data_IF_020239278620
#
_entry.id   IF_020239278620
#
_cell.length_a   1.000
_cell.length_b   1.000
_cell.length_c   1.000
_cell.angle_alpha   90.00
_cell.angle_beta   90.00
_cell.angle_gamma   90.00
#
_symmetry.space_group_name_H-M   'P 1'
#
loop_
_entity.id
_entity.type
_entity.pdbx_description
1 polymer ?
#
# COMPACT_ATOMS: atom_id res chain seq x y z
N UNK A 1 19.03 -9.32 4.71
CA UNK A 1 18.49 -8.62 5.57
C UNK A 1 19.36 -8.05 6.12
N UNK A 2 19.91 -6.61 6.01
CA UNK A 2 20.88 -5.60 6.59
C UNK A 2 20.20 -5.26 7.70
N UNK A 3 20.79 -5.14 9.19
CA UNK A 3 20.39 -4.85 10.11
C UNK A 3 21.23 -3.41 9.64
N UNK A 4 20.60 -2.27 9.70
CA UNK A 4 20.96 -0.92 9.63
C UNK A 4 20.45 -0.39 10.96
N UNK A 5 21.97 0.90 11.74
CA UNK A 5 21.33 1.45 13.12
C UNK A 5 20.14 1.84 12.40
N UNK A 6 19.00 1.93 13.93
CA UNK A 6 17.91 2.73 13.99
C UNK A 6 18.31 4.57 13.48
N UNK A 7 18.11 5.42 13.25
CA UNK A 7 18.44 6.58 13.19
C UNK A 7 18.83 7.24 14.54
N UNK A 8 19.57 8.49 14.92
CA UNK A 8 19.53 8.70 16.47
C UNK A 8 18.45 9.27 16.72
N UNK A 9 17.84 9.19 18.26
CA UNK A 9 16.87 9.33 18.92
C UNK A 9 15.53 8.62 17.89
N UNK A 10 15.52 7.60 17.60
CA UNK A 10 14.61 6.59 17.50
C UNK A 10 14.64 5.52 18.89
N UNK A 11 13.02 5.73 18.96
CA UNK A 11 12.83 4.61 20.82
C UNK A 11 12.97 2.88 19.80
N UNK A 12 12.81 3.03 18.78
CA UNK A 12 12.98 1.65 18.17
C UNK A 12 14.31 1.34 17.98
N UNK A 13 14.76 -0.29 18.45
CA UNK A 13 15.75 -1.50 18.77
C UNK A 13 16.19 -1.55 17.20
N UNK A 14 15.35 -2.16 16.89
CA UNK A 14 15.16 -3.29 15.62
C UNK A 14 14.58 -2.54 14.29
N UNK A 15 15.96 -2.14 13.31
CA UNK A 15 16.05 -1.32 12.19
C UNK A 15 16.12 -2.56 10.84
N UNK A 16 15.26 -2.63 9.62
CA UNK A 16 15.34 -3.39 8.81
C UNK A 16 15.45 -2.03 7.52
N UNK A 17 16.41 -2.90 6.88
CA UNK A 17 16.42 -1.94 5.33
C UNK A 17 16.25 -3.41 4.56
N UNK A 18 15.00 -3.27 3.55
CA UNK A 18 14.62 -3.91 2.77
C UNK A 18 14.69 -3.34 1.50
N UNK A 19 15.44 -4.39 0.50
CA UNK A 19 15.28 -3.44 -1.17
C UNK A 19 14.61 -5.06 -1.94
N UNK A 20 13.67 -4.12 -2.87
CA UNK A 20 13.27 -5.69 -4.02
C UNK A 20 14.28 -5.32 -5.07
N UNK A 21 14.61 -6.50 -5.59
CA UNK A 21 15.94 -6.86 -6.74
C UNK A 21 15.22 -5.64 -7.74
N UNK A 22 16.44 -5.62 -8.57
CA UNK A 22 15.51 -5.05 -9.79
C UNK A 22 15.81 -6.64 -10.77
N UNK A 23 16.74 -7.26 -10.49
CA UNK A 23 16.94 -8.67 -11.23
C UNK A 23 15.09 -9.50 -11.36
N UNK A 24 14.29 -9.88 -12.21
CA UNK A 24 12.79 -10.31 -12.26
C UNK A 24 12.64 -11.26 -11.78
N UNK A 25 14.12 -12.59 -11.79
CA UNK A 25 14.18 -13.51 -11.28
C UNK A 25 14.32 -14.02 -10.03
N UNK A 26 14.58 -12.90 -8.83
CA UNK A 26 15.11 -12.97 -7.70
C UNK A 26 14.02 -12.61 -6.78
N UNK A 27 14.19 -12.60 -5.71
CA UNK A 27 12.96 -12.46 -4.42
C UNK A 27 11.58 -12.53 -4.74
N UNK A 28 11.59 -13.42 -5.55
CA UNK A 28 9.57 -13.58 -6.03
C UNK A 28 9.22 -14.25 -4.93
N UNK A 29 7.52 -13.69 -5.12
CA UNK A 29 6.75 -14.68 -3.85
C UNK A 29 6.37 -15.76 -4.55
N UNK A 30 6.71 -17.25 -3.34
CA UNK A 30 6.37 -18.64 -4.05
C UNK A 30 5.00 -18.81 -4.64
N UNK A 31 5.51 -19.06 -6.34
CA UNK A 31 4.57 -20.31 -6.96
C UNK A 31 3.62 -20.82 -7.19
N UNK A 32 2.09 -20.01 -6.68
CA UNK A 32 0.88 -20.35 -7.14
C UNK A 32 0.30 -19.21 -7.90
N UNK A 33 1.04 -17.98 -8.55
CA UNK A 33 0.45 -17.34 -9.45
C UNK A 33 1.01 -17.50 -10.56
N UNK A 34 0.57 -17.44 -12.09
CA UNK A 34 0.31 -17.19 -13.09
C UNK A 34 1.40 -15.89 -13.73
N UNK A 35 1.77 -15.11 -12.75
CA UNK A 35 2.63 -14.00 -13.05
C UNK A 35 3.95 -13.90 -11.62
N UNK A 36 5.21 -13.94 -11.88
CA UNK A 36 6.00 -13.45 -11.16
C UNK A 36 6.14 -12.48 -10.35
N UNK A 37 6.02 -12.23 -8.70
CA UNK A 37 5.63 -10.72 -8.65
C UNK A 37 7.30 -10.91 -6.82
N UNK A 38 7.36 -9.67 -6.54
CA UNK A 38 7.91 -9.46 -5.82
C UNK A 38 7.53 -8.46 -4.63
N UNK A 39 7.68 -8.67 -3.20
CA UNK A 39 7.31 -7.94 -2.35
C UNK A 39 7.51 -7.68 -1.02
N UNK A 40 7.71 -6.50 -0.31
CA UNK A 40 8.36 -6.50 1.06
C UNK A 40 6.95 -5.87 1.34
N UNK A 41 6.30 -5.93 1.89
CA UNK A 41 4.59 -5.71 3.19
C UNK A 41 4.93 -6.26 4.27
N UNK A 42 4.21 -5.36 5.01
CA UNK A 42 3.79 -5.32 6.66
C UNK A 42 2.23 -6.30 6.36
N UNK A 43 1.98 -6.79 7.07
CA UNK A 43 0.59 -7.42 7.17
C UNK A 43 0.24 -7.45 8.41
N UNK A 44 -0.84 -6.67 8.20
CA UNK A 44 -1.67 -6.85 10.04
C UNK A 44 -2.95 -8.50 10.22
N UNK A 45 -2.64 -8.15 11.58
CA UNK A 45 -3.49 -9.44 11.74
C UNK A 45 -5.03 -8.80 10.94
N UNK A 46 -5.82 -10.44 10.94
CA UNK A 46 -6.91 -10.62 10.61
C UNK A 46 -8.15 -10.19 11.83
N UNK A 47 -9.23 -9.26 11.66
CA UNK A 47 -10.20 -8.56 12.67
C UNK A 47 -11.60 -9.05 12.61
N UNK A 48 -12.08 -9.02 13.32
CA UNK A 48 -13.38 -9.28 13.26
C UNK A 48 -14.26 -7.95 12.25
N UNK A 49 -15.64 -8.37 11.88
CA UNK A 49 -16.49 -7.68 11.43
C UNK A 49 -17.10 -6.38 12.43
N UNK A 50 -17.43 -5.49 12.50
CA UNK A 50 -17.40 -4.18 13.16
C UNK A 50 -16.20 -3.57 13.49
N UNK A 51 -14.99 -4.18 13.76
CA UNK A 51 -14.32 -3.38 13.97
C UNK A 51 -13.45 -2.19 13.55
N UNK A 52 -13.56 -1.30 14.54
CA UNK A 52 -12.66 -0.18 13.96
C UNK A 52 -10.92 0.08 14.17
N UNK A 53 -10.58 -0.30 12.91
CA UNK A 53 -8.84 0.13 13.30
C UNK A 53 -8.43 1.19 12.67
N UNK A 54 -7.30 2.03 13.71
CA UNK A 54 -6.79 3.35 12.98
C UNK A 54 -4.75 2.81 12.91
N UNK A 55 -4.60 3.16 11.71
CA UNK A 55 -3.31 3.05 11.03
C UNK A 55 -2.23 4.18 10.91
N UNK A 56 -1.39 4.37 11.29
CA UNK A 56 -0.45 5.48 10.70
C UNK A 56 0.97 5.06 10.61
N UNK A 57 1.30 5.17 8.99
CA UNK A 57 3.17 4.80 8.83
C UNK A 57 3.52 6.00 8.42
N UNK A 58 4.65 5.90 7.94
CA UNK A 58 5.72 7.23 6.68
C UNK A 58 5.94 6.26 5.68
N UNK A 59 6.26 6.29 4.42
CA UNK A 59 6.31 5.91 3.38
C UNK A 59 7.24 6.74 2.81
N UNK A 60 8.36 5.84 1.75
CA UNK A 60 8.97 6.89 0.88
C UNK A 60 9.07 5.72 -0.83
N UNK A 61 9.13 6.86 -1.67
CA UNK A 61 9.13 5.83 -3.22
C UNK A 61 10.25 6.54 -3.75
N UNK A 62 11.02 6.22 -4.15
CA UNK A 62 12.16 6.78 -5.01
C UNK A 62 11.06 6.94 -6.50
N UNK A 63 11.72 8.33 -7.08
CA UNK A 63 11.12 8.44 -8.54
C UNK A 63 11.98 7.51 -9.77
N UNK A 64 13.07 6.88 -8.99
CA UNK A 64 13.68 5.87 -9.65
C UNK A 64 12.88 4.73 -10.20
N UNK A 65 12.17 4.54 -9.03
CA UNK A 65 10.65 3.23 -9.14
C UNK A 65 10.15 3.21 -10.30
N UNK A 66 10.26 2.21 -11.64
CA UNK A 66 9.20 2.02 -12.64
C UNK A 66 8.07 1.20 -12.09
N UNK A 67 6.93 1.71 -12.36
CA UNK A 67 5.40 1.68 -12.08
C UNK A 67 4.54 1.10 -13.22
N UNK A 68 5.41 0.90 -14.69
CA UNK A 68 4.32 0.34 -15.42
C UNK A 68 3.06 -0.07 -15.17
N UNK A 69 3.23 -1.59 -14.67
CA UNK A 69 2.17 -2.53 -14.38
C UNK A 69 2.33 -2.52 -13.06
N UNK A 70 0.98 -3.51 -12.69
CA UNK A 70 0.87 -3.92 -11.14
C UNK A 70 1.80 -3.65 -10.14
N UNK A 71 1.70 -2.59 -9.01
CA UNK A 71 2.42 -2.31 -8.08
C UNK A 71 1.20 -1.59 -6.69
N UNK A 72 1.20 -2.12 -5.87
CA UNK A 72 0.80 -2.10 -4.68
C UNK A 72 1.42 -1.35 -3.69
N UNK A 73 1.06 -0.08 -3.26
CA UNK A 73 1.88 0.42 -2.06
C UNK A 73 0.61 0.49 -0.58
N UNK A 74 -0.31 0.01 -0.66
CA UNK A 74 -1.20 -0.06 0.79
C UNK A 74 -2.73 -1.13 -0.19
N UNK A 75 -2.74 -2.17 0.82
CA UNK A 75 -4.60 -2.47 0.29
C UNK A 75 -5.24 -2.79 1.29
N UNK A 76 -6.33 -2.83 1.31
CA UNK A 76 -7.94 -2.74 2.29
C UNK A 76 -8.13 -4.68 1.89
N UNK A 77 -7.55 -5.49 2.16
CA UNK A 77 -7.55 -7.01 1.81
C UNK A 77 -8.59 -7.62 2.32
N UNK A 78 -9.32 -8.08 1.75
CA UNK A 78 -10.09 -9.64 2.28
C UNK A 78 -9.62 -11.21 2.13
N UNK A 79 -9.03 -12.11 2.58
CA UNK A 79 -8.88 -13.26 2.14
C UNK A 79 -10.66 -13.77 1.74
N UNK A 80 -11.68 -13.45 2.79
CA UNK A 80 -12.99 -13.83 2.31
C UNK A 80 -13.46 -13.83 1.28
N UNK A 81 -13.04 -12.48 0.52
CA UNK A 81 -13.33 -12.02 -0.80
C UNK A 81 -12.08 -12.60 -1.67
N UNK A 82 -11.28 -13.22 -1.62
CA UNK A 82 -10.22 -13.60 -2.40
C UNK A 82 -9.23 -12.27 -3.05
N UNK A 83 -9.55 -11.32 -2.91
CA UNK A 83 -8.51 -10.34 -2.90
C UNK A 83 -8.87 -8.62 -2.42
N UNK A 84 -8.06 -7.76 -2.72
CA UNK A 84 -7.97 -6.55 -2.22
C UNK A 84 -9.53 -5.80 -2.37
N UNK A 85 -9.79 -5.02 -1.33
CA UNK A 85 -11.15 -4.31 -1.63
C UNK A 85 -10.89 -2.96 -1.97
N UNK A 86 -9.91 -2.39 -1.64
CA UNK A 86 -9.37 -0.74 -1.87
C UNK A 86 -7.87 -1.09 -2.13
N UNK A 87 -7.06 -0.35 -3.04
CA UNK A 87 -6.11 -0.26 -3.07
C UNK A 87 -5.44 1.32 -3.28
N UNK A 88 -4.19 1.30 -2.88
CA UNK A 88 -3.27 2.57 -2.86
C UNK A 88 -2.29 1.94 -4.28
N UNK A 89 -2.18 2.18 -5.58
CA UNK A 89 -1.63 1.80 -7.04
C UNK A 89 -0.21 3.07 -6.88
N UNK A 90 1.27 2.53 -7.42
CA UNK A 90 1.43 3.19 -8.31
C UNK A 90 1.53 2.75 -9.79
N UNK A 91 0.79 3.17 -10.95
CA UNK A 91 0.55 2.80 -11.78
C UNK A 91 0.82 4.10 -12.90
N UNK A 92 1.28 3.55 -13.97
CA UNK A 92 1.14 4.56 -15.81
C UNK A 92 1.33 6.13 -15.26
N UNK A 93 2.43 5.94 -14.53
CA UNK A 93 2.71 8.10 -13.98
C UNK A 93 1.68 8.52 -13.34
N UNK A 94 0.93 7.77 -12.59
CA UNK A 94 0.37 7.70 -11.17
C UNK A 94 -0.21 7.26 -10.08
N UNK A 95 -0.06 8.10 -8.93
CA UNK A 95 -0.23 7.06 -7.63
C UNK A 95 -2.30 7.49 -7.59
N UNK A 96 -2.72 6.41 -7.68
CA UNK A 96 -4.16 5.88 -8.00
C UNK A 96 -5.19 5.38 -6.72
N UNK A 97 -5.70 5.44 -6.59
CA UNK A 97 -7.08 4.45 -5.87
C UNK A 97 -7.83 3.69 -6.41
N UNK A 98 -7.69 2.34 -6.36
CA UNK A 98 -8.61 1.33 -7.12
C UNK A 98 -9.24 0.66 -5.80
N UNK A 99 -10.74 0.65 -6.08
CA UNK A 99 -11.94 0.18 -5.40
C UNK A 99 -12.22 -0.99 -6.16
N UNK A 100 -12.06 -2.11 -5.55
CA UNK A 100 -12.54 -3.31 -6.51
C UNK A 100 -13.94 -3.68 -5.44
N UNK A 101 -14.59 -2.97 -5.37
CA UNK A 101 -15.90 -3.31 -4.69
C UNK A 101 -17.27 -1.98 -5.42
N UNK A 102 -16.53 -1.18 -5.26
CA UNK A 102 -17.20 -0.14 -6.18
C UNK A 102 -17.00 0.64 -7.42
N UNK A 103 -17.57 0.80 -8.26
CA UNK A 103 -17.35 1.24 -9.42
C UNK A 103 -16.31 2.98 -9.13
N UNK A 104 -15.17 3.01 -9.44
CA UNK A 104 -14.34 3.89 -9.63
C UNK A 104 -15.05 5.25 -10.52
N UNK A 105 -15.62 5.07 -11.52
CA UNK A 105 -16.19 5.48 -12.58
C UNK A 105 -17.05 6.48 -12.15
N UNK A 106 -17.78 5.47 -11.16
CA UNK A 106 -19.37 6.44 -10.44
C UNK A 106 -18.59 6.74 -8.74
N UNK A 107 -17.91 6.69 -8.73
CA UNK A 107 -17.19 6.88 -7.02
C UNK A 107 -16.52 8.20 -7.01
N UNK A 108 -15.81 8.62 -8.79
CA UNK A 108 -14.92 9.01 -8.77
C UNK A 108 -13.21 8.69 -7.44
N UNK A 109 -12.98 8.17 -8.06
CA UNK A 109 -11.35 7.32 -7.17
C UNK A 109 -10.47 8.09 -7.60
N UNK A 110 -10.08 9.05 -6.64
CA UNK A 110 -8.54 9.85 -7.04
C UNK A 110 -7.51 9.63 -7.19
N UNK A 111 -6.79 9.68 -7.90
CA UNK A 111 -4.85 10.47 -8.40
C UNK A 111 -4.71 11.42 -8.46
N UNK A 112 -3.25 11.03 -8.48
CA UNK A 112 -2.42 12.25 -8.75
C UNK A 112 -1.14 12.08 -9.32
N UNK A 113 -0.79 12.91 -9.97
CA UNK A 113 0.73 12.63 -10.91
C UNK A 113 1.62 11.77 -9.86
N UNK A 114 2.81 10.80 -10.31
CA UNK A 114 3.60 10.13 -9.26
C UNK A 114 4.97 10.84 -8.57
N UNK A 115 5.29 11.93 -9.90
CA UNK A 115 6.38 13.39 -9.04
C UNK A 115 5.91 14.02 -7.88
N UNK A 116 4.21 14.02 -8.08
CA UNK A 116 3.31 14.95 -6.33
C UNK A 116 3.88 13.92 -5.50
N UNK A 117 4.48 12.34 -5.32
CA UNK A 117 4.35 11.59 -4.28
C UNK A 117 5.77 10.98 -4.11
N UNK A 118 6.52 11.07 -5.33
CA UNK A 118 8.19 10.36 -5.46
C UNK A 118 9.20 11.44 -4.62
N UNK A 119 10.34 10.85 -4.26
CA UNK A 119 11.17 11.25 -3.66
C UNK A 119 11.14 12.35 -2.18
N UNK A 120 9.97 12.05 -1.75
CA UNK A 120 9.28 12.71 -0.46
C UNK A 120 8.87 11.81 0.58
N UNK A 121 9.39 12.01 1.68
CA UNK A 121 8.09 11.25 2.69
C UNK A 121 6.97 11.54 2.65
N UNK A 122 6.32 10.48 2.43
CA UNK A 122 4.69 10.34 3.00
C UNK A 122 4.23 10.05 4.28
N UNK A 123 3.17 10.86 4.81
CA UNK A 123 2.18 10.20 6.05
C UNK A 123 1.00 9.49 5.76
N UNK A 124 0.76 8.71 5.72
CA UNK A 124 -0.09 7.51 5.51
C UNK A 124 -1.33 7.42 6.76
N UNK A 125 -2.40 7.97 6.47
CA UNK A 125 -3.71 7.46 7.62
C UNK A 125 -4.56 6.84 7.33
N UNK A 126 -5.27 5.73 7.90
CA UNK A 126 -6.00 4.75 7.91
C UNK A 126 -6.40 4.20 8.87
N UNK A 127 -8.14 5.30 8.68
CA UNK A 127 -8.93 4.37 9.69
C UNK A 127 -9.92 3.88 8.37
N UNK A 128 -9.99 2.47 9.19
CA UNK A 128 -11.17 1.30 8.69
C UNK A 128 -11.96 0.66 9.40
N UNK A 129 -13.04 0.78 9.27
CA UNK A 129 -14.13 -0.06 9.87
C UNK A 129 -14.74 -1.62 9.06
N UNK A 130 -14.38 -2.53 9.34
CA UNK A 130 -14.20 -4.17 8.27
C UNK A 130 -15.59 -4.73 7.95
N UNK A 131 -15.85 -5.42 7.65
CA UNK A 131 -17.29 -6.15 7.60
C UNK A 131 -18.21 -5.55 6.37
N UNK A 132 -19.76 -5.75 6.09
CA UNK A 132 -20.30 -5.67 5.24
C UNK A 132 -21.03 -4.36 5.03
N UNK A 133 -21.19 -3.50 6.23
CA UNK A 133 -21.34 -2.20 6.49
C UNK A 133 -20.09 -1.16 6.68
N UNK A 134 -19.08 -1.43 6.62
CA UNK A 134 -17.45 -0.79 6.68
C UNK A 134 -17.86 0.38 6.18
N UNK A 135 -16.56 0.89 6.48
CA UNK A 135 -16.02 2.04 5.74
C UNK A 135 -14.23 2.39 5.74
N UNK A 136 -13.78 2.61 4.84
CA UNK A 136 -12.79 3.38 4.99
C UNK A 136 -12.26 4.80 4.59
N UNK A 137 -11.40 5.25 5.51
CA UNK A 137 -10.64 6.63 5.38
C UNK A 137 -9.62 6.92 5.56
N UNK A 138 -9.05 7.28 4.14
CA UNK A 138 -7.51 6.96 3.70
C UNK A 138 -7.20 8.02 3.37
N UNK A 139 -5.53 9.08 4.00
CA UNK A 139 -4.96 10.82 3.55
C UNK A 139 -4.22 10.25 3.49
N UNK A 140 -3.07 10.32 2.53
CA UNK A 140 -1.99 10.75 2.37
C UNK A 140 -1.17 12.11 2.84
N UNK A 141 -0.56 12.64 3.38
CA UNK A 141 -0.08 13.66 3.36
C UNK A 141 1.60 13.63 3.30
N UNK A 142 1.95 15.11 2.72
CA UNK A 142 3.34 15.31 2.66
C UNK A 142 3.97 15.33 4.49
N UNK A 143 4.91 14.50 4.81
CA UNK A 143 5.67 14.62 5.60
C UNK A 143 6.55 15.86 6.21
N UNK A 144 7.16 16.60 5.66
CA UNK A 144 7.31 18.32 5.23
C UNK A 144 6.22 18.59 6.09
N UNK A 145 5.19 18.85 5.38
CA UNK A 145 3.70 19.75 5.59
C UNK A 145 2.67 18.59 5.93
N UNK A 146 2.23 18.37 6.92
CA UNK A 146 0.85 17.58 7.54
C UNK A 146 -0.22 18.14 7.46
N UNK A 147 -0.29 19.29 7.03
CA UNK A 147 -1.18 20.37 6.67
C UNK A 147 -2.26 20.18 4.96
N UNK A 148 -1.41 19.73 4.67
CA UNK A 148 -2.03 20.32 2.72
C UNK A 148 -1.98 18.06 2.91
N UNK A 149 -3.15 17.64 2.35
CA UNK A 149 -3.53 16.41 1.99
C UNK A 149 -3.24 16.44 0.22
N UNK A 150 -1.97 15.32 0.20
CA UNK A 150 -1.94 15.13 -1.37
C UNK A 150 -2.91 13.96 -2.00
N UNK A 151 -3.58 13.24 -1.79
CA UNK A 151 -4.56 12.53 -2.21
C UNK A 151 -5.20 11.77 -0.81
N UNK A 152 -6.28 11.88 -0.90
CA UNK A 152 -7.70 11.70 0.41
C UNK A 152 -9.11 10.78 -0.69
N UNK A 153 -9.16 9.57 0.16
CA UNK A 153 -10.62 8.80 -0.19
C UNK A 153 -10.96 8.59 1.13
N UNK A 154 -12.40 8.65 0.75
CA UNK A 154 -13.25 8.27 2.26
C UNK A 154 -14.96 7.11 1.60
N UNK A 155 -15.08 6.43 2.44
CA UNK A 155 -16.14 5.79 1.40
C UNK A 155 -16.54 4.36 2.39
N UNK A 156 -18.26 4.13 2.14
CA UNK A 156 -19.12 3.34 3.04
C UNK A 156 -19.06 2.37 1.94
N UNK A 157 -19.55 0.71 2.83
CA UNK A 157 -19.68 -0.22 2.02
C UNK A 157 -19.12 -1.51 2.67
N UNK A 158 -19.29 -2.36 1.91
CA UNK A 158 -18.23 -3.53 1.72
C UNK A 158 -16.80 -3.96 2.37
N UNK A 159 -16.26 -3.57 3.46
CA UNK A 159 -14.90 -3.96 3.71
C UNK A 159 -14.48 -4.99 4.65
N UNK A 160 -14.77 -6.25 3.28
CA UNK A 160 -14.33 -7.57 3.60
C UNK A 160 -15.24 -8.53 4.25
N UNK A 161 -14.23 -8.88 4.98
CA UNK A 161 -15.88 -10.55 5.81
C UNK A 161 -14.95 -11.10 6.62
N UNK A 162 -15.27 -10.76 7.90
CA UNK A 162 -15.04 -11.59 9.30
C UNK A 162 -13.57 -11.69 9.86
N UNK A 163 -13.02 -12.23 10.29
CA UNK A 163 -11.47 -12.86 10.55
C UNK A 163 -10.38 -12.84 9.76
N UNK A 164 -11.01 -12.47 8.39
CA UNK A 164 -9.76 -12.60 7.29
C UNK A 164 -9.57 -11.00 6.24
N UNK A 165 -9.78 -10.19 7.07
CA UNK A 165 -9.68 -9.00 6.58
C UNK A 165 -8.46 -8.17 7.02
N UNK A 166 -7.82 -7.60 6.74
CA UNK A 166 -6.56 -6.85 6.97
C UNK A 166 -5.79 -5.66 6.16
N UNK A 167 -5.43 -4.73 6.81
CA UNK A 167 -4.49 -3.31 6.22
C UNK A 167 -3.39 -4.35 5.71
N UNK A 168 -2.91 -4.13 4.60
CA UNK A 168 -1.41 -4.40 4.02
C UNK A 168 -0.34 -3.35 3.83
N UNK A 169 0.38 -2.79 3.92
CA UNK A 169 1.09 -1.76 3.11
C UNK A 169 2.88 -1.87 3.08
N UNK A 170 3.14 -1.22 2.05
CA UNK A 170 4.71 -1.73 1.40
C UNK A 170 4.44 -2.09 0.20
N UNK A 171 5.43 -2.64 -0.63
CA UNK A 171 6.03 -2.37 -2.26
C UNK A 171 5.48 -3.74 -2.48
N UNK A 172 4.54 -3.99 -3.11
CA UNK A 172 3.97 -5.08 -3.87
C UNK A 172 4.23 -4.97 -5.54
N UNK A 173 4.52 -5.77 -6.26
CA UNK A 173 4.68 -5.60 -7.94
C UNK A 173 4.68 -6.78 -8.72
N UNK A 174 4.62 -6.23 -9.76
CA UNK A 174 5.27 -7.31 -10.72
C UNK A 174 6.73 -7.40 -11.01
N UNK A 175 7.14 -8.88 -10.92
CA UNK A 175 8.66 -8.89 -11.35
C UNK A 175 8.34 -8.90 -13.62
N UNK A 176 9.03 -8.02 -13.26
CA UNK A 176 9.26 -7.91 -15.12
C UNK A 176 10.72 -7.35 -15.47
N UNK A 177 11.13 -7.51 -17.09
CA UNK A 177 12.40 -7.04 -17.66
C UNK A 177 12.63 -5.59 -17.58
N UNK A 178 13.13 -5.11 -17.36
CA UNK A 178 13.97 -3.70 -17.25
C UNK A 178 13.05 -3.15 -15.71
N UNK A 179 12.61 -3.64 -15.10
CA UNK A 179 12.02 -2.94 -13.68
C UNK A 179 13.89 -2.49 -12.59
N UNK A 180 13.47 -1.57 -11.72
CA UNK A 180 14.60 -0.87 -11.04
C UNK A 180 14.45 -1.31 -9.99
N UNK A 181 15.32 -1.28 -9.06
CA UNK A 181 15.27 -1.52 -7.33
C UNK A 181 14.18 -0.49 -7.12
N UNK A 182 13.80 -0.91 -5.83
CA UNK A 182 12.39 -0.41 -5.40
C UNK A 182 13.50 -0.10 -3.82
N UNK A 183 13.59 0.98 -3.55
CA UNK A 183 13.82 1.53 -2.23
C UNK A 183 12.29 2.16 -1.53
#
# INVERSE_FOLDING_TARGET
LLVDECGKGIAISDCYSLELSGDPSKNLQDRDLDSSRQRIEFLTLGVADRTTQKFKWRFYLSSQTKTKNFFHLMQVLSRGDSGPIVTLDAVSDRIMIKDYKRDCDVTGCPSIPLDRFTDRTTVHFVTVTFGPKGSVEYVIKDAADESVALLSYSVKGAMGTAMLSSIKFGTYRLAVDGMTKSL
#
